data_IF_406601302178
#
_entry.id   IF_406601302178
#
_cell.length_a   1.000
_cell.length_b   1.000
_cell.length_c   1.000
_cell.angle_alpha   90.00
_cell.angle_beta   90.00
_cell.angle_gamma   90.00
#
_symmetry.space_group_name_H-M   'P 1'
#
loop_
_entity.id
_entity.type
_entity.pdbx_description
1 polymer ?
#
# COMPACT_ATOMS: atom_id res chain seq x y z
N UNK A 1 -5.77 20.62 -33.20
CA UNK A 1 -4.68 21.06 -32.66
C UNK A 1 -5.29 19.50 -31.66
N UNK A 2 -5.63 18.35 -32.10
CA UNK A 2 -6.36 16.98 -31.55
C UNK A 2 -5.32 17.26 -30.22
N UNK A 3 -6.24 17.59 -29.44
CA UNK A 3 -6.02 17.27 -27.50
C UNK A 3 -5.22 15.67 -27.70
N UNK A 4 -4.47 15.73 -27.37
CA UNK A 4 -3.92 14.21 -27.00
C UNK A 4 -4.65 13.73 -26.02
N UNK A 5 -5.77 13.24 -26.03
CA UNK A 5 -6.06 12.93 -25.07
C UNK A 5 -5.64 11.83 -24.48
N UNK A 6 -4.54 11.93 -22.59
CA UNK A 6 -4.00 10.96 -22.37
C UNK A 6 -4.77 10.10 -21.92
N UNK A 7 -4.99 8.71 -22.72
CA UNK A 7 -6.21 8.20 -22.26
C UNK A 7 -6.39 7.37 -21.06
N UNK A 8 -5.82 7.76 -19.64
CA UNK A 8 -6.26 7.37 -18.96
C UNK A 8 -8.05 7.67 -18.42
N UNK A 9 -8.00 6.83 -17.81
CA UNK A 9 -9.45 6.91 -16.57
C UNK A 9 -9.22 7.76 -15.43
N UNK A 10 -10.43 8.38 -14.90
CA UNK A 10 -10.05 9.19 -13.78
C UNK A 10 -9.28 8.52 -12.34
N UNK A 11 -9.55 7.38 -12.69
CA UNK A 11 -9.32 6.17 -11.22
C UNK A 11 -7.72 6.28 -11.59
N UNK A 12 -7.23 5.82 -12.56
CA UNK A 12 -5.77 5.72 -12.67
C UNK A 12 -5.21 7.23 -13.49
N UNK A 13 -5.71 8.50 -13.35
CA UNK A 13 -5.12 9.99 -13.40
C UNK A 13 -4.86 10.51 -12.03
N UNK A 14 -6.28 9.89 -11.16
CA UNK A 14 -5.77 10.44 -9.85
C UNK A 14 -4.32 9.77 -9.47
N UNK A 15 -4.00 8.53 -9.71
CA UNK A 15 -2.30 7.90 -8.36
C UNK A 15 -1.93 8.69 -9.56
N UNK A 16 -1.73 9.10 -10.89
CA UNK A 16 -1.02 9.42 -11.36
C UNK A 16 -0.52 10.90 -10.87
N UNK A 17 -1.56 11.46 -10.84
CA UNK A 17 -1.28 12.78 -10.05
C UNK A 17 -0.72 12.61 -8.57
N UNK A 18 -1.06 12.11 -8.14
CA UNK A 18 -0.52 11.72 -6.61
C UNK A 18 0.98 11.51 -6.47
N UNK A 19 1.35 10.65 -7.90
CA UNK A 19 2.50 10.32 -8.10
C UNK A 19 3.53 11.63 -8.22
N UNK A 20 3.06 11.95 -8.92
CA UNK A 20 3.56 13.29 -9.98
C UNK A 20 3.98 14.17 -9.05
N UNK A 21 2.96 14.76 -7.77
CA UNK A 21 3.06 15.59 -6.38
C UNK A 21 4.37 15.32 -5.59
N UNK A 22 5.08 13.64 -5.54
CA UNK A 22 5.49 13.41 -5.09
C UNK A 22 7.04 13.47 -5.47
N UNK A 23 7.07 13.65 -6.43
CA UNK A 23 8.47 14.34 -7.46
C UNK A 23 8.99 15.34 -7.25
N UNK A 24 10.60 15.65 -7.15
CA UNK A 24 11.15 17.17 -6.69
C UNK A 24 10.36 17.92 -7.85
N UNK A 25 9.79 19.44 -7.41
CA UNK A 25 9.27 20.26 -8.14
C UNK A 25 10.19 21.10 -8.47
N UNK A 26 10.35 20.72 -9.94
CA UNK A 26 11.89 21.11 -10.48
C UNK A 26 11.12 22.18 -11.47
N UNK A 27 11.48 23.59 -11.37
CA UNK A 27 11.15 24.50 -12.62
C UNK A 27 9.80 24.79 -12.11
N UNK A 28 9.62 26.17 -12.56
CA UNK A 28 8.34 27.63 -12.12
C UNK A 28 7.13 26.81 -12.53
N UNK A 29 6.70 26.09 -13.46
CA UNK A 29 6.08 25.00 -14.04
C UNK A 29 5.03 24.57 -13.18
N UNK A 30 6.23 23.28 -13.03
CA UNK A 30 5.28 22.14 -11.80
C UNK A 30 5.55 22.62 -10.38
N UNK A 31 6.06 23.73 -10.37
CA UNK A 31 6.04 24.66 -8.73
C UNK A 31 4.33 24.80 -8.87
N UNK A 32 4.34 25.65 -9.69
CA UNK A 32 2.59 26.10 -9.93
C UNK A 32 1.28 25.29 -9.84
N UNK A 33 2.04 24.64 -11.20
CA UNK A 33 0.97 23.20 -10.79
C UNK A 33 0.78 22.67 -9.66
N UNK A 34 1.64 22.51 -8.59
CA UNK A 34 1.71 21.65 -7.73
C UNK A 34 0.53 22.70 -6.26
N UNK A 35 0.85 23.81 -6.36
CA UNK A 35 0.45 24.73 -5.94
C UNK A 35 -1.12 25.37 -5.72
N UNK A 36 -1.66 25.04 -7.83
CA UNK A 36 -2.45 26.14 -7.85
C UNK A 36 -3.45 25.11 -8.60
N UNK A 37 -2.69 23.87 -9.02
CA UNK A 37 -3.50 22.95 -10.10
C UNK A 37 -4.14 21.68 -9.54
N UNK A 38 -2.97 21.15 -8.27
CA UNK A 38 -2.90 20.02 -7.99
C UNK A 38 -4.39 19.48 -7.27
N UNK A 39 -5.12 20.42 -6.09
CA UNK A 39 -5.78 20.59 -4.91
C UNK A 39 -7.03 20.85 -6.25
N UNK A 40 -7.33 21.15 -7.55
CA UNK A 40 -8.46 21.32 -7.98
C UNK A 40 -8.84 20.23 -8.91
N UNK A 41 -7.61 19.44 -9.63
CA UNK A 41 -7.51 18.85 -10.07
C UNK A 41 -7.86 16.74 -9.37
N UNK A 42 -7.71 17.06 -7.90
CA UNK A 42 -7.44 16.17 -7.02
C UNK A 42 -8.89 16.26 -6.79
N UNK A 43 -9.72 17.39 -6.39
CA UNK A 43 -11.33 17.62 -6.21
C UNK A 43 -12.14 17.25 -6.93
N UNK A 44 -11.91 17.46 -8.48
CA UNK A 44 -12.59 16.83 -9.31
C UNK A 44 -12.60 15.16 -9.72
N UNK A 45 -11.48 14.74 -9.48
CA UNK A 45 -11.20 13.50 -9.33
C UNK A 45 -11.88 12.84 -8.30
N UNK A 46 -11.74 12.94 -7.09
CA UNK A 46 -12.29 12.71 -6.34
C UNK A 46 -13.92 12.61 -6.45
N UNK A 47 -14.80 13.76 -6.46
CA UNK A 47 -16.20 13.79 -6.95
C UNK A 47 -16.16 12.70 -8.05
N UNK A 48 -15.77 12.55 -9.27
CA UNK A 48 -15.61 11.74 -10.37
C UNK A 48 -15.87 10.70 -9.99
N UNK A 49 -15.29 9.91 -8.63
CA UNK A 49 -14.99 8.72 -8.71
C UNK A 49 -15.73 8.41 -7.00
N UNK A 50 -16.68 9.13 -6.23
CA UNK A 50 -17.13 9.46 -5.35
C UNK A 50 -16.31 9.28 -4.48
N UNK A 51 -15.14 9.49 -4.32
CA UNK A 51 -14.19 9.23 -2.75
C UNK A 51 -14.30 10.24 -1.79
N UNK A 52 -14.53 9.24 -0.68
CA UNK A 52 -14.40 10.79 0.63
C UNK A 52 -13.25 10.84 1.21
N UNK A 53 -12.14 11.59 0.04
CA UNK A 53 -11.03 12.47 0.41
C UNK A 53 -11.02 14.10 0.69
N UNK A 54 -12.47 15.11 0.56
CA UNK A 54 -12.42 16.29 0.56
C UNK A 54 -11.47 16.85 1.67
N UNK A 55 -11.63 16.16 2.93
CA UNK A 55 -11.05 17.05 4.28
C UNK A 55 -9.45 17.04 4.07
N UNK A 56 -8.69 16.07 3.25
CA UNK A 56 -7.75 16.12 3.26
C UNK A 56 -7.05 16.84 1.93
N UNK A 57 -8.19 17.02 0.95
CA UNK A 57 -7.66 17.82 -0.41
C UNK A 57 -7.84 19.50 0.33
N UNK A 58 -8.96 19.36 1.18
CA UNK A 58 -9.04 21.17 1.88
C UNK A 58 -8.00 21.31 2.77
N UNK A 59 -7.65 20.28 3.69
CA UNK A 59 -6.05 20.44 4.36
C UNK A 59 -4.49 20.50 3.74
N UNK A 60 -4.55 20.24 2.61
CA UNK A 60 -3.55 20.49 1.86
C UNK A 60 -3.39 21.46 1.20
N UNK A 61 -4.76 21.94 0.83
CA UNK A 61 -4.89 23.27 -0.04
C UNK A 61 -4.59 24.64 1.06
N UNK A 62 -4.99 24.03 2.17
CA UNK A 62 -4.92 25.14 3.03
C UNK A 62 -3.44 25.65 3.54
N UNK A 63 -2.72 24.24 3.17
CA UNK A 63 -1.23 24.70 3.11
C UNK A 63 -0.65 24.99 2.26
N UNK A 64 -0.70 24.66 0.99
CA UNK A 64 -0.56 25.37 -0.70
C UNK A 64 -0.62 27.17 -0.89
N UNK A 65 -1.33 27.00 -0.56
CA UNK A 65 -1.78 28.82 -0.40
C UNK A 65 -1.44 29.41 0.12
N UNK A 66 -0.74 28.74 1.56
CA UNK A 66 0.03 29.90 2.40
C UNK A 66 1.75 29.95 2.18
N UNK A 67 2.18 29.63 0.90
CA UNK A 67 3.33 29.34 0.50
C UNK A 67 3.76 29.65 -1.11
N UNK A 68 5.12 30.46 -0.60
CA UNK A 68 5.10 30.49 -2.59
C UNK A 68 5.83 28.92 -3.12
N UNK A 69 5.72 28.99 -4.63
CA UNK A 69 6.00 28.30 -5.34
C UNK A 69 7.51 27.55 -5.27
N UNK A 70 8.44 28.73 -5.04
CA UNK A 70 9.87 28.93 -5.32
C UNK A 70 10.41 28.14 -3.58
N UNK A 71 8.97 27.97 -2.43
CA UNK A 71 9.66 27.10 -1.34
C UNK A 71 9.41 25.88 -1.39
N UNK A 72 8.78 25.49 -2.80
CA UNK A 72 8.35 23.77 -2.59
C UNK A 72 9.74 22.86 -2.37
N UNK A 73 10.62 23.39 -3.73
CA UNK A 73 12.21 22.75 -3.92
C UNK A 73 12.61 22.65 -2.36
N UNK A 74 12.65 23.70 -1.76
CA UNK A 74 13.30 23.56 -0.29
C UNK A 74 12.97 23.05 0.44
N UNK A 75 11.31 22.83 0.39
CA UNK A 75 11.16 21.84 1.59
C UNK A 75 11.27 20.64 0.76
N UNK A 76 10.81 19.93 0.00
CA UNK A 76 11.31 18.59 -0.72
C UNK A 76 12.69 18.44 -0.77
N UNK A 77 13.41 19.12 -0.82
CA UNK A 77 15.49 18.44 -0.65
C UNK A 77 15.53 18.74 0.65
N UNK A 78 14.95 19.42 1.66
CA UNK A 78 14.96 19.56 3.37
C UNK A 78 14.71 17.92 3.65
N UNK A 79 13.25 17.43 2.84
CA UNK A 79 12.83 15.96 3.47
C UNK A 79 13.44 15.06 2.83
N UNK A 80 13.84 15.60 1.24
CA UNK A 80 13.93 13.97 0.93
C UNK A 80 15.14 13.85 -0.35
N UNK A 81 16.02 15.21 -0.13
CA UNK A 81 17.47 14.60 -0.88
C UNK A 81 18.57 15.00 -0.25
N UNK A 82 18.74 16.06 0.79
CA UNK A 82 19.64 16.11 1.42
C UNK A 82 19.84 15.41 2.49
N UNK A 83 21.28 14.89 2.79
CA UNK A 83 21.86 13.83 4.03
C UNK A 83 21.87 14.89 5.17
N UNK A 84 21.45 14.55 6.14
CA UNK A 84 21.44 13.15 6.12
C UNK A 84 19.49 13.35 6.04
N UNK A 85 18.90 12.64 5.02
CA UNK A 85 18.03 12.31 4.78
C UNK A 85 16.71 12.37 5.78
N UNK A 86 15.56 12.69 6.03
CA UNK A 86 14.95 12.58 7.09
C UNK A 86 14.24 11.45 7.08
N UNK A 87 13.29 11.82 5.68
CA UNK A 87 12.36 10.65 5.52
C UNK A 87 12.10 9.95 3.91
N UNK A 88 12.93 8.83 3.96
CA UNK A 88 13.24 8.21 2.43
C UNK A 88 11.98 8.13 1.89
N UNK A 89 11.42 8.13 0.84
CA UNK A 89 10.57 7.70 0.11
C UNK A 89 10.64 6.24 -0.79
N UNK A 90 11.40 5.70 -0.23
CA UNK A 90 11.78 3.92 -0.64
C UNK A 90 11.17 3.26 0.65
N UNK A 91 10.37 2.35 -0.05
CA UNK A 91 9.45 1.40 0.74
C UNK A 91 10.33 0.39 1.26
N UNK A 92 11.33 0.00 0.40
CA UNK A 92 12.58 -1.26 1.20
C UNK A 92 13.25 -0.17 2.19
N UNK A 93 13.24 0.52 2.59
CA UNK A 93 13.80 1.47 4.08
C UNK A 93 13.06 0.89 5.30
N UNK A 94 11.84 0.82 4.99
CA UNK A 94 10.40 0.62 5.91
C UNK A 94 10.36 -1.13 5.78
N UNK A 95 10.16 -1.32 5.52
CA UNK A 95 9.92 -2.65 5.08
C UNK A 95 11.25 -4.35 5.53
N UNK A 96 12.60 -3.50 4.58
CA UNK A 96 13.24 -4.61 4.85
C UNK A 96 14.41 -3.72 5.58
N UNK A 97 14.58 -2.54 5.85
CA UNK A 97 15.36 -2.11 6.74
C UNK A 97 16.59 -1.69 5.99
N UNK A 98 16.35 -1.62 4.39
CA UNK A 98 18.18 -1.89 3.52
C UNK A 98 17.30 -1.08 2.16
N UNK A 99 17.76 -0.54 1.23
CA UNK A 99 18.15 -0.44 0.04
C UNK A 99 18.16 -1.57 -0.77
N UNK A 100 17.35 -1.57 -2.09
CA UNK A 100 17.20 -2.97 -3.09
C UNK A 100 16.91 -4.25 -1.82
N UNK A 101 16.18 -4.16 -0.92
CA UNK A 101 15.66 -5.81 -0.09
C UNK A 101 14.88 -6.73 -1.08
N UNK A 102 14.56 -7.50 -0.21
CA UNK A 102 13.71 -8.44 -1.08
C UNK A 102 11.89 -7.80 -1.29
N UNK A 103 11.49 -6.71 -0.76
CA UNK A 103 10.19 -6.19 -1.26
C UNK A 103 10.98 -5.20 -2.75
N UNK A 104 11.48 -4.38 -2.66
CA UNK A 104 12.38 -3.85 -3.48
C UNK A 104 12.46 -4.82 -5.50
N UNK A 105 13.45 -6.32 -5.06
CA UNK A 105 13.14 -7.19 -6.00
C UNK A 105 11.73 -7.32 -6.09
N UNK A 106 10.92 -7.71 -5.07
CA UNK A 106 9.23 -8.53 -5.33
C UNK A 106 8.50 -7.17 -6.50
N UNK A 107 8.88 -6.05 -5.84
CA UNK A 107 8.18 -4.81 -7.14
C UNK A 107 9.12 -4.61 -8.13
N UNK A 108 10.41 -4.78 -8.63
CA UNK A 108 10.75 -5.01 -9.72
C UNK A 108 10.54 -6.47 -11.02
N UNK A 109 10.08 -7.41 -10.02
CA UNK A 109 9.67 -8.61 -10.67
C UNK A 109 7.95 -8.46 -11.36
N UNK A 110 6.88 -8.11 -10.64
CA UNK A 110 5.84 -7.40 -10.94
C UNK A 110 5.90 -6.02 -12.07
N UNK A 111 7.02 -5.33 -12.26
CA UNK A 111 7.14 -4.51 -12.57
C UNK A 111 7.43 -5.05 -14.18
N UNK A 112 8.28 -6.03 -14.43
CA UNK A 112 8.79 -6.96 -15.37
C UNK A 112 7.86 -7.64 -15.59
N UNK A 113 6.97 -8.26 -15.04
CA UNK A 113 5.86 -9.24 -15.68
C UNK A 113 4.62 -8.98 -16.44
N UNK A 114 4.21 -7.12 -16.48
CA UNK A 114 3.95 -6.11 -16.73
C UNK A 114 4.56 -5.35 -17.78
N UNK A 115 5.56 -5.45 -18.41
CA UNK A 115 6.65 -5.45 -19.35
C UNK A 115 7.42 -3.58 -19.15
N UNK A 116 7.14 -3.39 -17.30
CA UNK A 116 7.46 -2.18 -17.17
C UNK A 116 9.01 -2.43 -17.13
N UNK A 117 10.21 -1.55 -17.63
CA UNK A 117 11.81 -1.62 -17.69
C UNK A 117 11.81 -0.73 -16.91
N UNK A 118 13.06 -0.38 -15.65
CA UNK A 118 13.51 0.58 -15.33
C UNK A 118 14.62 1.24 -16.15
N UNK A 119 14.40 2.66 -16.89
CA UNK A 119 15.31 3.39 -17.80
C UNK A 119 16.69 2.96 -17.15
N UNK A 120 17.59 3.39 -18.06
CA UNK A 120 18.94 2.86 -17.56
C UNK A 120 19.35 4.82 -16.79
N UNK A 121 18.72 5.65 -17.37
CA UNK A 121 18.70 7.43 -16.66
C UNK A 121 17.99 7.37 -15.30
N UNK A 122 17.11 6.56 -15.17
CA UNK A 122 16.38 6.62 -13.57
C UNK A 122 17.24 6.20 -12.52
N UNK A 123 17.11 7.44 -11.97
CA UNK A 123 18.02 7.71 -10.51
C UNK A 123 17.67 6.71 -9.62
N UNK A 124 15.91 6.45 -9.33
CA UNK A 124 15.49 6.18 -8.49
C UNK A 124 15.56 4.63 -8.36
N UNK A 125 15.12 4.16 -7.21
CA UNK A 125 15.14 2.53 -7.32
C UNK A 125 13.61 2.36 -7.40
N UNK A 126 13.04 0.69 -7.82
CA UNK A 126 11.62 0.45 -7.91
C UNK A 126 10.85 0.62 -7.23
N UNK A 127 10.95 0.59 -5.85
CA UNK A 127 10.07 1.01 -4.77
C UNK A 127 10.54 2.50 -4.30
N UNK A 128 10.64 3.17 -4.66
CA UNK A 128 10.17 4.70 -4.74
C UNK A 128 8.99 4.99 -4.68
N UNK A 129 8.01 5.81 -4.14
CA UNK A 129 6.63 5.54 -3.73
C UNK A 129 6.00 6.51 -4.89
N UNK A 130 6.55 6.92 -5.43
CA UNK A 130 6.30 8.38 -6.52
C UNK A 130 6.33 7.06 -7.44
N UNK A 131 6.99 6.05 -8.07
CA UNK A 131 7.10 4.95 -9.14
C UNK A 131 6.36 3.88 -8.70
N UNK A 132 5.94 3.40 -7.78
CA UNK A 132 4.84 2.84 -7.03
C UNK A 132 3.44 3.17 -7.48
N UNK A 133 2.83 4.40 -7.12
CA UNK A 133 2.14 4.61 -7.18
C UNK A 133 1.53 5.45 -9.09
N UNK A 134 2.98 5.34 -9.60
CA UNK A 134 2.49 5.20 -11.18
C UNK A 134 2.11 4.04 -11.54
N UNK A 135 3.15 2.89 -11.40
CA UNK A 135 3.02 1.83 -11.59
C UNK A 135 1.63 0.92 -11.45
N UNK A 136 0.87 1.52 -9.78
CA UNK A 136 -0.45 1.34 -9.49
C UNK A 136 -1.63 2.21 -10.70
N UNK A 137 -1.30 3.55 -10.92
CA UNK A 137 -2.05 3.69 -12.40
C UNK A 137 -2.19 2.94 -13.23
N UNK A 138 -0.87 2.95 -13.94
CA UNK A 138 -0.81 1.69 -15.12
C UNK A 138 -1.70 -0.01 -15.06
N UNK A 139 -1.87 -0.69 -13.60
CA UNK A 139 -2.09 -1.82 -13.24
C UNK A 139 -3.82 -1.41 -13.04
N UNK A 140 -4.51 -0.23 -13.05
CA UNK A 140 -5.70 0.00 -12.83
C UNK A 140 -6.29 0.73 -14.16
N UNK A 141 -5.20 1.11 -14.77
CA UNK A 141 -5.94 1.41 -16.55
C UNK A 141 -5.98 -0.03 -16.94
N UNK A 142 -5.14 -0.59 -16.97
CA UNK A 142 -4.83 -2.38 -17.57
C UNK A 142 -6.18 -2.92 -17.17
N UNK A 143 -6.41 -3.13 -16.15
CA UNK A 143 -7.57 -3.56 -15.61
C UNK A 143 -8.77 -2.79 -15.92
N UNK A 144 -9.18 -1.71 -16.67
CA UNK A 144 -10.59 -1.58 -16.61
C UNK A 144 -10.64 -1.85 -18.50
N UNK A 145 -9.16 -2.40 -18.87
CA UNK A 145 -9.72 -2.49 -20.48
C UNK A 145 -9.39 -4.54 -20.52
N UNK A 146 -8.92 -4.90 -19.50
CA UNK A 146 -8.78 -5.97 -19.77
C UNK A 146 -10.12 -7.20 -19.76
N UNK A 147 -9.37 -8.12 -20.61
CA UNK A 147 -10.55 -9.60 -20.77
C UNK A 147 -10.67 -10.13 -19.37
N UNK A 148 -11.64 -10.52 -19.17
CA UNK A 148 -12.28 -12.00 -17.56
C UNK A 148 -10.75 -12.43 -16.66
N UNK A 149 -10.40 -13.21 -18.02
CA UNK A 149 -9.35 -13.95 -17.98
C UNK A 149 -7.74 -13.04 -16.95
N UNK A 150 -7.61 -11.98 -17.32
CA UNK A 150 -6.69 -11.47 -17.12
C UNK A 150 -6.41 -10.40 -16.11
N UNK A 151 -7.79 -10.14 -15.77
CA UNK A 151 -8.08 -9.36 -14.51
C UNK A 151 -7.82 -9.64 -13.45
N UNK A 152 -8.07 -11.28 -13.20
CA UNK A 152 -7.80 -11.80 -11.91
C UNK A 152 -6.15 -11.51 -11.51
N UNK A 153 -5.38 -11.79 -12.08
CA UNK A 153 -3.76 -11.42 -12.34
C UNK A 153 -3.79 -9.92 -11.96
N UNK A 154 -4.17 -8.98 -12.52
CA UNK A 154 -4.10 -7.96 -12.42
C UNK A 154 -4.57 -7.21 -11.09
N UNK A 155 -5.58 -7.57 -10.46
CA UNK A 155 -6.27 -7.38 -9.33
C UNK A 155 -5.13 -8.08 -8.34
N UNK A 156 -4.61 -9.63 -8.55
CA UNK A 156 -3.59 -9.63 -7.40
C UNK A 156 -2.48 -8.74 -7.32
N UNK A 157 -1.70 -8.53 -8.40
CA UNK A 157 -0.82 -7.50 -8.48
C UNK A 157 -0.88 -6.22 -7.72
N UNK A 158 -2.06 -5.58 -8.00
CA UNK A 158 -2.79 -4.35 -7.56
C UNK A 158 -2.98 -4.44 -6.18
N UNK A 159 -3.51 -5.29 -5.47
CA UNK A 159 -3.50 -5.85 -4.38
C UNK A 159 -2.21 -5.69 -3.31
N UNK A 160 -1.26 -6.38 -4.11
CA UNK A 160 0.09 -6.93 -3.71
C UNK A 160 0.80 -5.33 -3.18
N UNK A 161 0.62 -4.21 -4.82
CA UNK A 161 1.32 -2.86 -4.57
C UNK A 161 0.83 -2.21 -3.33
N UNK A 162 -0.69 -2.08 -3.52
CA UNK A 162 -1.69 -1.28 -2.48
C UNK A 162 -1.62 -1.54 -0.98
N UNK A 163 -1.30 -2.86 -0.86
CA UNK A 163 -1.03 -3.59 0.87
C UNK A 163 0.62 -3.25 1.11
N UNK A 164 1.61 -2.87 0.09
CA UNK A 164 2.49 -2.41 -0.06
C UNK A 164 2.88 -0.69 0.76
N UNK A 165 2.22 -0.43 -0.11
CA UNK A 165 1.56 1.34 0.38
C UNK A 165 0.81 1.18 1.43
N UNK A 166 0.13 1.07 1.62
CA UNK A 166 -0.55 0.86 3.04
C UNK A 166 -0.13 1.11 3.88
N UNK A 167 0.91 -0.16 3.99
CA UNK A 167 2.08 -0.67 5.30
C UNK A 167 3.24 0.64 5.26
N UNK A 168 3.14 1.55 4.06
CA UNK A 168 4.50 2.03 4.62
C UNK A 168 4.36 3.55 4.37
N UNK A 169 3.14 3.93 4.07
CA UNK A 169 2.90 5.59 4.24
C UNK A 169 2.59 5.93 5.24
N UNK A 170 1.81 5.06 6.44
CA UNK A 170 1.65 6.10 7.73
C UNK A 170 3.12 6.36 8.56
N UNK A 171 3.97 5.25 8.39
CA UNK A 171 5.40 5.74 8.95
C UNK A 171 6.13 7.06 7.76
N UNK A 172 5.98 6.23 6.73
CA UNK A 172 6.75 7.52 5.90
C UNK A 172 5.87 9.48 6.10
N UNK A 173 4.69 9.24 6.48
CA UNK A 173 3.90 10.41 6.76
C UNK A 173 4.31 11.13 8.30
N UNK A 174 3.94 9.96 9.00
CA UNK A 174 4.85 10.58 10.47
C UNK A 174 6.04 11.05 10.33
N UNK A 175 7.34 10.53 10.02
CA UNK A 175 8.70 11.24 9.52
C UNK A 175 8.59 12.08 8.88
N UNK A 176 7.78 12.33 7.94
CA UNK A 176 8.13 13.85 7.23
C UNK A 176 6.92 15.19 8.10
N UNK A 177 5.98 14.66 8.76
CA UNK A 177 5.01 15.86 9.68
C UNK A 177 5.81 15.91 10.79
N UNK A 178 6.95 14.79 11.53
CA UNK A 178 7.31 15.07 12.59
C UNK A 178 8.73 16.05 12.32
N UNK A 179 9.54 15.95 11.04
CA UNK A 179 10.23 16.56 10.52
C UNK A 179 10.19 18.16 10.20
N UNK A 180 9.14 17.98 9.10
CA UNK A 180 8.30 19.53 8.69
C UNK A 180 7.96 20.56 10.59
N UNK A 181 7.60 20.15 11.32
CA UNK A 181 7.54 20.44 12.56
C UNK A 181 8.79 20.60 12.79
N UNK A 182 9.38 20.01 13.48
CA UNK A 182 10.94 20.33 13.77
C UNK A 182 12.04 21.31 12.96
N UNK A 183 11.82 20.89 11.66
CA UNK A 183 12.41 22.15 10.76
C UNK A 183 11.74 23.27 10.61
N UNK A 184 10.28 23.55 10.99
CA UNK A 184 9.53 24.44 10.72
C UNK A 184 9.55 24.54 9.44
N UNK A 185 8.95 23.89 8.62
CA UNK A 185 8.68 23.63 6.74
C UNK A 185 6.81 23.52 7.18
N UNK A 186 6.76 24.15 5.66
CA UNK A 186 5.19 24.17 5.26
C UNK A 186 4.72 22.36 5.49
N UNK A 187 3.22 22.17 6.18
CA UNK A 187 3.26 20.79 6.16
C UNK A 187 3.34 20.04 4.48
N UNK A 188 3.21 20.23 4.02
CA UNK A 188 2.56 20.44 2.40
C UNK A 188 3.01 18.40 2.35
N UNK A 189 4.14 17.96 2.54
CA UNK A 189 4.11 16.65 1.97
C UNK A 189 3.43 15.09 2.88
N UNK A 190 3.56 16.30 4.56
CA UNK A 190 2.60 15.38 5.10
C UNK A 190 0.87 15.51 4.97
N UNK A 191 0.61 16.23 4.59
CA UNK A 191 -0.47 16.32 3.88
C UNK A 191 -1.09 15.61 2.82
N UNK A 192 -0.29 16.13 1.74
CA UNK A 192 -0.23 15.15 0.75
C UNK A 192 -0.01 13.54 0.79
N UNK A 193 0.67 12.96 2.00
CA UNK A 193 0.98 11.58 2.10
C UNK A 193 -0.33 11.26 2.56
N UNK A 194 -0.91 11.78 3.72
CA UNK A 194 -2.32 11.93 4.12
C UNK A 194 -3.55 11.77 3.12
N UNK A 195 -3.40 12.71 2.32
CA UNK A 195 -4.24 12.58 1.09
C UNK A 195 -4.21 10.95 0.40
N UNK A 196 -2.90 10.44 -0.15
CA UNK A 196 -2.79 9.24 -0.72
C UNK A 196 -3.17 8.23 0.24
N UNK A 197 -3.07 8.14 1.56
CA UNK A 197 -3.70 7.13 2.34
C UNK A 197 -5.15 7.16 2.61
N UNK A 198 -5.74 7.94 2.55
CA UNK A 198 -7.49 7.80 2.53
C UNK A 198 -7.49 7.82 1.16
N UNK A 199 -7.45 8.22 0.44
CA UNK A 199 -7.77 7.54 -1.24
C UNK A 199 -7.11 5.93 -1.17
N UNK A 200 -6.05 5.54 -0.58
CA UNK A 200 -5.95 3.79 -0.57
C UNK A 200 -7.04 3.22 0.67
N UNK A 201 -7.41 3.97 1.58
CA UNK A 201 -8.33 3.02 2.21
C UNK A 201 -9.77 3.44 1.61
N UNK A 202 -9.53 4.35 0.67
CA UNK A 202 -11.24 4.56 0.31
C UNK A 202 -12.05 3.47 -0.89
N UNK A 203 -10.63 3.25 -1.92
CA UNK A 203 -10.78 3.13 -3.50
C UNK A 203 -11.39 1.06 -2.65
N UNK A 204 -10.43 0.69 -1.22
CA UNK A 204 -10.47 -0.66 -0.94
C UNK A 204 -12.23 -1.12 -0.89
N UNK A 205 -13.03 -0.38 -0.49
CA UNK A 205 -14.43 -0.29 -0.20
C UNK A 205 -14.76 -0.31 -1.83
N UNK A 206 -14.19 0.12 -3.09
CA UNK A 206 -14.38 -0.19 -3.85
C UNK A 206 -14.65 -1.57 -4.53
N UNK A 207 -13.30 -1.79 -4.53
CA UNK A 207 -12.97 -3.43 -4.82
C UNK A 207 -13.47 -4.24 -3.92
N UNK A 208 -13.96 -4.08 -2.87
CA UNK A 208 -14.50 -5.00 -2.18
C UNK A 208 -16.06 -4.73 -1.81
N UNK A 209 -17.28 -4.02 -2.04
CA UNK A 209 -18.13 -3.61 -2.27
C UNK A 209 -18.95 -4.26 -3.34
N UNK A 210 -17.82 -4.73 -4.38
CA UNK A 210 -18.99 -5.70 -5.08
C UNK A 210 -18.31 -6.98 -4.47
N UNK A 211 -17.48 -7.65 -3.96
CA UNK A 211 -17.33 -8.77 -2.90
C UNK A 211 -18.45 -8.84 -1.66
N UNK A 212 -18.58 -7.66 -1.06
CA UNK A 212 -19.68 -7.21 0.48
C UNK A 212 -20.47 -7.61 0.45
N UNK A 213 -21.50 -7.16 -1.40
CA UNK A 213 -22.66 -7.52 -1.76
C UNK A 213 -23.04 -8.89 -1.52
N UNK A 214 -22.32 -9.90 -1.05
CA UNK A 214 -22.16 -11.10 -0.89
C UNK A 214 -22.16 -11.18 0.45
N UNK A 215 -22.99 -10.78 1.42
CA UNK A 215 -22.59 -10.85 3.14
C UNK A 215 -23.39 -12.14 3.42
N UNK A 216 -23.55 -13.14 2.76
CA UNK A 216 -23.09 -14.78 3.13
C UNK A 216 -21.57 -14.54 3.86
N UNK A 217 -21.35 -14.22 4.95
CA UNK A 217 -19.91 -14.48 6.06
C UNK A 217 -19.42 -15.42 5.27
N UNK A 218 -18.26 -15.31 4.59
CA UNK A 218 -17.50 -16.63 3.92
C UNK A 218 -16.76 -17.46 5.32
N UNK A 219 -17.44 -18.47 5.59
CA UNK A 219 -16.57 -19.01 6.69
C UNK A 219 -14.77 -19.34 6.21
N UNK A 220 -14.04 -18.68 6.63
CA UNK A 220 -12.50 -18.54 6.48
C UNK A 220 -12.61 -20.22 5.94
N UNK A 221 -12.80 -20.64 4.43
CA UNK A 221 -12.39 -21.64 3.37
C UNK A 221 -11.11 -21.84 3.24
N UNK A 222 -9.93 -21.24 4.27
CA UNK A 222 -8.68 -21.83 4.30
C UNK A 222 -8.32 -23.38 4.31
N UNK A 223 -9.15 -23.94 4.24
CA UNK A 223 -9.21 -25.99 4.19
C UNK A 223 -10.31 -26.59 3.57
N UNK A 224 -11.34 -26.22 2.91
CA UNK A 224 -12.23 -26.84 2.56
C UNK A 224 -12.44 -27.88 1.42
N UNK A 225 -11.45 -28.27 0.39
CA UNK A 225 -11.05 -28.90 -0.27
C UNK A 225 -10.33 -30.14 0.59
N UNK A 226 -9.85 -29.81 2.04
CA UNK A 226 -8.91 -30.89 2.71
C UNK A 226 -9.92 -31.49 3.72
N UNK A 227 -10.75 -31.05 4.25
CA UNK A 227 -12.02 -31.40 5.63
C UNK A 227 -12.18 -32.74 5.49
N UNK A 228 -12.13 -33.47 4.00
CA UNK A 228 -12.32 -34.79 3.51
C UNK A 228 -11.07 -35.82 3.21
N UNK A 229 -10.33 -35.06 2.95
CA UNK A 229 -8.64 -35.77 3.47
C UNK A 229 -8.48 -36.97 4.04
N UNK A 230 -8.41 -38.43 3.59
CA UNK A 230 -8.22 -39.65 4.22
C UNK A 230 -7.31 -39.51 5.35
N UNK A 231 -5.60 -38.88 5.45
CA UNK A 231 -4.44 -38.92 5.90
C UNK A 231 -4.60 -37.40 6.94
N UNK A 232 -5.70 -36.97 7.38
CA UNK A 232 -5.57 -35.83 8.19
C UNK A 232 -5.03 -35.90 9.53
N UNK A 233 -4.40 -35.14 10.24
CA UNK A 233 -3.84 -35.23 11.31
C UNK A 233 -4.78 -34.26 12.51
N UNK A 234 -5.32 -34.65 13.24
CA UNK A 234 -5.94 -34.37 13.91
C UNK A 234 -4.85 -33.02 15.68
N UNK A 235 -6.05 -31.64 15.59
CA UNK A 235 -4.86 -31.36 17.08
C UNK A 235 -5.36 -31.77 17.94
N UNK A 236 -4.16 -32.14 18.97
CA UNK A 236 -3.94 -32.86 19.92
C UNK A 236 -4.96 -32.18 20.95
N UNK A 237 -5.50 -31.09 21.23
CA UNK A 237 -5.75 -30.36 22.35
C UNK A 237 -7.51 -30.52 21.68
N UNK A 238 -7.76 -29.55 20.57
CA UNK A 238 -9.61 -29.85 20.10
C UNK A 238 -9.78 -31.39 19.78
N UNK A 239 -8.95 -31.89 19.16
CA UNK A 239 -9.43 -32.96 17.77
C UNK A 239 -9.78 -32.35 16.51
N UNK A 240 -9.37 -31.12 16.32
CA UNK A 240 -10.39 -30.45 15.24
C UNK A 240 -9.06 -30.73 13.85
N UNK A 241 -9.21 -31.04 12.63
CA UNK A 241 -8.23 -31.50 11.83
C UNK A 241 -7.22 -30.04 11.20
N UNK A 242 -6.23 -30.59 11.02
CA UNK A 242 -5.16 -29.10 10.99
C UNK A 242 -4.47 -29.33 9.88
N UNK A 243 -4.30 -30.35 9.03
CA UNK A 243 -3.38 -31.06 7.86
C UNK A 243 -3.31 -31.94 7.59
N UNK A 244 -3.07 -32.28 6.45
CA UNK A 244 -2.69 -33.82 5.95
C UNK A 244 -1.43 -33.85 6.58
N UNK A 245 -1.06 -35.48 7.03
CA UNK A 245 -0.05 -35.94 7.52
C UNK A 245 1.17 -35.42 6.64
N UNK A 246 0.92 -35.86 5.20
CA UNK A 246 2.21 -35.59 3.71
C UNK A 246 2.67 -33.72 4.20
N UNK A 247 1.56 -32.94 4.46
CA UNK A 247 1.77 -31.82 4.48
C UNK A 247 2.74 -31.31 5.57
N UNK A 248 2.18 -32.01 6.67
CA UNK A 248 2.83 -32.20 8.20
C UNK A 248 4.09 -32.22 8.24
N UNK A 249 4.80 -33.02 7.61
CA UNK A 249 5.69 -34.02 7.47
C UNK A 249 6.96 -32.83 6.71
N UNK A 250 6.22 -32.20 5.42
CA UNK A 250 7.28 -31.52 4.92
C UNK A 250 7.41 -30.45 5.74
N UNK A 251 6.34 -29.53 6.64
CA UNK A 251 7.14 -28.34 7.53
C UNK A 251 8.04 -28.78 8.44
N UNK A 252 7.69 -30.10 8.85
CA UNK A 252 8.53 -30.56 10.38
C UNK A 252 9.80 -30.49 9.84
N UNK A 253 9.88 -31.44 8.52
CA UNK A 253 11.32 -31.39 8.16
C UNK A 253 11.89 -29.89 7.71
N UNK A 254 11.21 -29.16 7.06
CA UNK A 254 11.51 -28.44 7.13
C UNK A 254 12.34 -27.56 8.41
N UNK A 255 11.34 -26.95 9.13
CA UNK A 255 11.89 -26.69 10.40
C UNK A 255 12.73 -27.34 11.16
N UNK A 256 13.08 -28.64 10.73
CA UNK A 256 14.11 -29.48 11.34
C UNK A 256 15.64 -29.30 10.93
N UNK A 257 15.55 -28.88 9.28
CA UNK A 257 16.54 -28.88 8.39
C UNK A 257 17.12 -26.80 9.37
N UNK A 258 15.93 -26.00 9.51
CA UNK A 258 16.27 -24.80 10.26
C UNK A 258 16.84 -24.95 11.56
N UNK A 259 16.75 -26.25 12.02
CA UNK A 259 17.18 -25.89 13.87
C UNK A 259 15.97 -25.36 14.78
N UNK A 260 14.37 -25.46 14.38
CA UNK A 260 13.42 -24.82 14.79
C UNK A 260 12.94 -26.24 15.52
N UNK A 261 11.91 -25.83 16.65
CA UNK A 261 11.39 -26.53 17.42
C UNK A 261 9.56 -26.85 16.24
N UNK A 262 9.57 -28.24 16.69
CA UNK A 262 8.12 -28.47 15.63
C UNK A 262 6.90 -28.79 16.19
N UNK A 263 7.19 -28.73 17.33
CA UNK A 263 6.29 -28.90 18.62
C UNK A 263 4.54 -28.52 18.67
N UNK A 264 4.89 -26.93 17.77
CA UNK A 264 3.93 -26.55 18.05
C UNK A 264 3.26 -26.83 16.85
N UNK A 265 3.11 -27.68 15.76
CA UNK A 265 2.84 -27.92 14.75
C UNK A 265 1.19 -29.09 15.07
N UNK A 266 1.77 -29.45 16.30
CA UNK A 266 0.80 -30.51 16.44
C UNK A 266 -0.42 -30.08 17.02
N UNK A 267 -0.80 -28.37 17.28
CA UNK A 267 -1.69 -28.22 17.72
C UNK A 267 -2.77 -27.13 16.66
N UNK A 268 -4.03 -26.89 16.23
CA UNK A 268 -4.79 -26.38 15.51
C UNK A 268 -4.19 -24.46 15.77
N UNK A 269 -4.52 -23.60 15.06
CA UNK A 269 -3.71 -22.27 15.26
C UNK A 269 -4.73 -22.21 16.64
N UNK A 270 -6.08 -21.96 16.23
CA UNK A 270 -6.66 -21.55 18.07
C UNK A 270 -6.42 -22.36 19.22
N UNK A 271 -5.87 -23.40 19.32
CA UNK A 271 -5.45 -23.97 20.42
C UNK A 271 -4.27 -23.26 20.34
N UNK A 272 -3.07 -23.26 19.28
CA UNK A 272 -1.88 -22.84 19.92
C UNK A 272 -1.68 -21.47 20.58
N UNK A 273 -2.78 -20.55 19.76
CA UNK A 273 -2.87 -19.54 20.34
C UNK A 273 -3.26 -19.10 21.32
N UNK A 274 -4.33 -20.16 22.20
CA UNK A 274 -4.76 -20.35 23.21
C UNK A 274 -3.93 -20.43 24.62
N UNK A 275 -3.03 -21.66 23.71
CA UNK A 275 -1.79 -21.79 25.08
C UNK A 275 -0.36 -20.33 24.79
N UNK A 276 -0.74 -19.69 23.90
CA UNK A 276 0.61 -18.25 24.66
C UNK A 276 -0.64 -17.17 25.00
N UNK A 277 -1.71 -17.21 25.64
CA UNK A 277 -2.85 -16.45 26.27
C UNK A 277 -3.02 -15.33 25.28
N UNK A 278 -3.11 -15.97 23.62
CA UNK A 278 -4.29 -15.10 22.80
C UNK A 278 -5.33 -15.52 22.90
N UNK A 279 -6.15 -14.98 23.34
CA UNK A 279 -7.99 -14.83 22.97
C UNK A 279 -8.49 -14.21 21.79
N UNK A 280 -9.40 -14.86 20.67
CA UNK A 280 -9.88 -14.43 19.95
C UNK A 280 -10.98 -13.39 20.26
N UNK A 281 -10.58 -12.35 20.46
CA UNK A 281 -11.06 -10.82 20.63
C UNK A 281 -12.14 -11.12 20.03
N UNK A 282 -13.18 -10.85 20.57
CA UNK A 282 -14.56 -9.86 19.90
C UNK A 282 -13.46 -8.53 20.79
N UNK A 283 -13.27 -7.68 19.94
CA UNK A 283 -11.98 -6.41 20.02
C UNK A 283 -13.68 -5.74 20.05
N UNK A 284 -14.68 -5.51 20.61
CA UNK A 284 -15.14 -4.58 21.44
C UNK A 284 -14.37 -3.19 22.12
N UNK A 285 -13.62 -2.05 21.01
CA UNK A 285 -11.97 -1.33 21.73
C UNK A 285 -13.15 -0.41 22.70
N UNK A 286 -12.88 -0.31 23.55
CA UNK A 286 -13.47 1.00 24.43
C UNK A 286 -12.09 1.11 25.37
N UNK A 287 -11.42 1.98 24.92
CA UNK A 287 -10.11 2.68 25.49
C UNK A 287 -10.10 3.45 26.55
N UNK A 288 -10.05 3.34 27.87
CA UNK A 288 -10.48 4.52 28.62
C UNK A 288 -9.61 5.69 28.40
N UNK A 289 -9.87 7.24 27.74
CA UNK A 289 -8.85 8.01 27.28
C UNK A 289 -9.22 8.92 26.35
N UNK A 290 -9.78 8.58 25.50
CA UNK A 290 -10.53 9.75 24.22
C UNK A 290 -11.69 9.69 24.75
N UNK A 291 -12.37 10.90 24.90
CA UNK A 291 -13.38 11.90 24.56
C UNK A 291 -12.85 13.33 23.95
#
# INVERSE_FOLDING_TARGET
MDTMNNGFSPRAELWQCMAQALLPPHGEILSRALREDLTLDLEDLAETLGLSIGDEIEELRAVLTRIEAEALLPAYSSLFLVPPIPAKLNAGIYLDGTLLGANTRMLAEIFYRHGVEQSPDMHDTPDHVATILEFLALLIHKAEEAEPEMLEFLLDDMEAVRGLLKRVLPEIAARVAETESERKLPAVYSALLGAIETALCDEQCIFFAAASSDAAKPERRYFTKRAEAPDLVACKSCGKPVATARDLKVIIDRLRQSGLPSDHLELCPDCRDGTRGWAAGKAEFNLPGFR
#
